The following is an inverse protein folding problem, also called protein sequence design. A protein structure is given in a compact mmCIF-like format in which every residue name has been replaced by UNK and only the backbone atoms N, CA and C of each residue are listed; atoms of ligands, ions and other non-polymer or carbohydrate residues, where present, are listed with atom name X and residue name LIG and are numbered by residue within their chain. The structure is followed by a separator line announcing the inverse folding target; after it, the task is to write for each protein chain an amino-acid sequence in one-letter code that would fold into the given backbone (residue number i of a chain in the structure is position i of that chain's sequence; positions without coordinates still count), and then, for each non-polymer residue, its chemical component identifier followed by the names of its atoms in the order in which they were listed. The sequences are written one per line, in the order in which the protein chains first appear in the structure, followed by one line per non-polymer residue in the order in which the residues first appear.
data_IF_593617954784
#
_entry.id   IF_593617954784
#
_cell.length_a   1.000
_cell.length_b   1.000
_cell.length_c   1.000
_cell.angle_alpha   90.00
_cell.angle_beta   90.00
_cell.angle_gamma   90.00
#
_symmetry.space_group_name_H-M   'P 1'
#
loop_
_entity.id
_entity.type
_entity.pdbx_description
1 polymer ?
#
# COMPACT_ATOMS: atom_id res chain seq x y z
N UNK A 1 -0.62 19.84 15.30
CA UNK A 1 -0.53 18.18 14.81
C UNK A 1 0.30 18.71 13.98
N UNK A 2 1.69 18.87 14.44
CA UNK A 2 3.04 18.71 13.36
C UNK A 2 2.69 17.92 11.94
N UNK A 3 2.20 18.72 11.27
CA UNK A 3 2.41 18.12 9.70
C UNK A 3 3.59 17.36 9.37
N UNK A 4 3.14 15.80 9.31
CA UNK A 4 4.11 14.85 9.24
C UNK A 4 5.09 15.09 7.94
N UNK A 5 6.47 15.48 7.71
CA UNK A 5 7.04 16.12 6.58
C UNK A 5 6.82 14.69 5.78
N UNK A 6 6.91 13.20 5.58
CA UNK A 6 6.77 12.10 4.80
C UNK A 6 5.94 11.43 5.34
N UNK A 7 5.26 10.48 4.47
CA UNK A 7 4.22 9.21 4.20
C UNK A 7 5.60 7.84 4.05
N UNK A 8 4.37 6.98 5.17
CA UNK A 8 4.80 5.77 4.61
C UNK A 8 3.74 4.71 4.46
N UNK A 9 3.67 4.16 3.35
CA UNK A 9 2.84 3.17 3.00
C UNK A 9 3.24 1.95 2.75
N UNK A 10 2.39 0.97 3.53
CA UNK A 10 3.02 -0.54 3.82
C UNK A 10 1.75 -1.60 2.76
N UNK A 11 1.80 -2.03 1.78
CA UNK A 11 1.20 -2.99 1.76
C UNK A 11 1.45 -4.71 1.75
N UNK A 12 0.75 -5.65 3.09
CA UNK A 12 1.02 -6.47 3.19
C UNK A 12 0.38 -7.71 2.36
N UNK A 13 0.49 -8.45 1.45
CA UNK A 13 -0.20 -9.03 0.86
C UNK A 13 0.67 -10.47 1.61
N UNK A 14 -0.57 -11.65 0.44
CA UNK A 14 -0.46 -13.26 0.96
C UNK A 14 1.20 -13.55 0.33
N UNK A 15 1.64 -13.05 -0.81
CA UNK A 15 2.96 -13.17 -1.29
C UNK A 15 4.11 -12.29 -1.25
N UNK A 16 3.52 -11.45 -0.79
CA UNK A 16 4.93 -10.14 -0.90
C UNK A 16 4.60 -8.71 0.31
N UNK A 17 5.14 -8.28 0.78
CA UNK A 17 5.44 -7.46 1.61
C UNK A 17 6.14 -5.92 0.29
N UNK A 18 5.26 -4.77 0.68
CA UNK A 18 5.78 -3.95 -0.02
C UNK A 18 6.23 -2.41 0.50
N UNK A 19 6.87 -1.48 0.86
CA UNK A 19 7.00 -0.40 1.13
C UNK A 19 6.87 0.42 0.67
N UNK A 20 6.54 2.13 0.86
CA UNK A 20 6.89 2.49 -0.09
C UNK A 20 6.88 4.30 0.80
N UNK A 21 7.78 4.89 0.72
CA UNK A 21 8.34 6.22 1.42
C UNK A 21 8.00 7.47 0.60
N UNK A 22 7.30 8.84 0.72
CA UNK A 22 6.67 9.85 0.11
C UNK A 22 6.78 11.05 0.39
N UNK A 23 7.58 11.95 0.28
CA UNK A 23 7.40 13.14 0.67
C UNK A 23 6.26 14.24 0.57
N UNK A 24 5.86 14.99 1.11
CA UNK A 24 4.62 16.04 0.70
C UNK A 24 4.43 16.79 -0.46
N UNK A 25 4.89 16.42 -1.60
CA UNK A 25 4.95 16.78 -2.52
C UNK A 25 4.66 15.20 -3.66
N UNK A 26 4.38 14.13 -3.27
CA UNK A 26 3.92 12.93 -3.48
C UNK A 26 5.15 12.18 -4.09
N UNK A 27 6.41 12.61 -4.19
CA UNK A 27 7.46 12.26 -4.55
C UNK A 27 8.15 10.53 -4.35
N UNK A 28 8.53 9.85 -4.58
CA UNK A 28 9.12 8.60 -3.92
C UNK A 28 10.38 8.67 -3.39
N UNK A 29 10.35 8.53 -2.52
CA UNK A 29 11.83 8.86 -1.39
C UNK A 29 12.58 7.39 -1.37
N UNK A 30 11.97 6.27 -1.42
CA UNK A 30 12.31 4.92 -0.84
C UNK A 30 11.14 3.89 -1.04
N UNK A 31 11.57 2.76 -1.80
CA UNK A 31 10.50 1.66 -1.80
C UNK A 31 11.47 0.52 -1.76
N UNK A 32 10.83 -0.82 -1.20
CA UNK A 32 11.26 -2.37 -1.52
C UNK A 32 10.07 -2.98 -1.32
N UNK A 33 10.24 -4.39 -1.73
CA UNK A 33 9.76 -5.11 -2.74
C UNK A 33 10.40 -6.56 -1.84
N UNK A 34 9.91 -7.22 -0.99
CA UNK A 34 10.50 -8.79 -0.78
C UNK A 34 8.72 -9.52 -0.84
N UNK A 35 9.14 -10.95 -0.77
CA UNK A 35 8.42 -12.00 -0.92
C UNK A 35 8.76 -12.22 0.98
N UNK A 36 6.83 -12.54 0.95
CA UNK A 36 7.25 -12.76 2.42
C UNK A 36 7.32 -14.33 2.59
N UNK A 37 7.00 -15.19 1.72
CA UNK A 37 7.71 -16.83 1.44
C UNK A 37 6.55 -16.81 2.86
N UNK A 38 5.13 -16.55 2.91
CA UNK A 38 4.21 -16.96 3.67
C UNK A 38 4.29 -16.44 5.39
N UNK A 39 5.69 -15.80 5.38
CA UNK A 39 5.99 -15.15 6.62
C UNK A 39 6.01 -13.34 6.37
N UNK A 40 4.72 -13.13 6.47
CA UNK A 40 4.54 -11.86 6.06
C UNK A 40 4.93 -10.93 7.15
N UNK A 41 4.50 -11.32 8.20
CA UNK A 41 4.94 -10.60 9.78
C UNK A 41 6.55 -10.16 9.80
N UNK A 42 6.94 -11.72 9.95
CA UNK A 42 8.46 -11.32 9.99
C UNK A 42 9.39 -10.44 8.52
N UNK A 43 8.94 -11.21 7.86
CA UNK A 43 9.32 -10.36 6.69
C UNK A 43 9.11 -8.44 6.44
N UNK A 44 8.31 -8.32 7.05
CA UNK A 44 7.36 -6.88 7.23
C UNK A 44 8.65 -6.29 8.25
N UNK A 45 8.73 -6.90 9.74
CA UNK A 45 9.43 -6.63 11.05
C UNK A 45 11.19 -6.07 10.02
N UNK A 46 11.49 -7.63 9.79
CA UNK A 46 12.91 -7.71 9.24
C UNK A 46 13.10 -6.22 8.03
N UNK A 47 12.25 -6.02 7.67
CA UNK A 47 12.71 -4.93 6.80
C UNK A 47 12.50 -3.76 7.51
N UNK A 48 11.39 -3.09 8.23
CA UNK A 48 11.36 -2.41 9.00
C UNK A 48 12.71 -1.71 9.83
N UNK A 49 13.26 -3.51 10.36
CA UNK A 49 14.29 -2.97 11.32
C UNK A 49 15.95 -2.98 10.23
N UNK A 50 16.00 -3.57 9.25
CA UNK A 50 16.91 -3.32 8.48
C UNK A 50 17.33 -2.36 7.50
N UNK A 51 16.30 -1.99 6.87
CA UNK A 51 16.46 -1.43 5.60
C UNK A 51 15.44 0.16 5.72
N UNK A 52 14.64 -0.22 6.81
CA UNK A 52 13.96 1.45 7.00
C UNK A 52 13.85 1.90 8.74
N UNK A 53 15.56 1.39 8.95
CA UNK A 53 15.30 1.87 10.25
C UNK A 53 15.50 3.57 10.97
N UNK A 54 15.49 4.19 9.74
CA UNK A 54 16.24 5.50 10.02
C UNK A 54 14.59 6.43 9.40
N UNK A 55 13.69 5.83 9.38
CA UNK A 55 12.06 6.10 9.93
C UNK A 55 11.36 5.74 11.02
N UNK A 56 12.37 4.83 11.59
CA UNK A 56 11.58 4.67 13.13
C UNK A 56 11.85 5.67 13.99
N UNK A 57 11.04 6.00 14.98
CA UNK A 57 10.69 7.42 15.65
C UNK A 57 10.71 8.26 15.14
N UNK A 58 10.42 8.59 13.89
CA UNK A 58 9.86 9.71 13.22
C UNK A 58 8.68 10.56 13.17
N UNK A 59 8.30 11.05 13.38
CA UNK A 59 6.59 12.09 12.81
C UNK A 59 6.33 11.64 10.97
N UNK A 60 6.28 10.59 10.78
CA UNK A 60 5.82 9.72 9.36
C UNK A 60 4.35 9.60 9.46
N UNK A 61 3.42 10.12 8.40
CA UNK A 61 2.15 9.42 8.53
C UNK A 61 2.00 8.08 8.23
N UNK A 62 1.60 6.86 8.58
CA UNK A 62 1.57 5.63 7.99
C UNK A 62 0.55 5.04 7.88
N UNK A 63 0.61 4.56 6.60
CA UNK A 63 -0.54 3.79 6.06
C UNK A 63 -0.66 1.95 6.13
N UNK A 64 -1.56 1.37 6.17
CA UNK A 64 -1.21 -0.24 6.01
C UNK A 64 -2.18 -0.44 4.52
N UNK A 65 -2.16 -1.19 3.63
CA UNK A 65 -3.13 -1.95 3.29
C UNK A 65 -2.81 -3.80 2.62
N UNK A 66 -3.32 -4.20 1.83
CA UNK A 66 -3.59 -5.62 1.66
C UNK A 66 -4.12 -6.61 3.24
N UNK A 67 -4.07 -7.64 2.90
CA UNK A 67 -4.52 -8.43 3.66
C UNK A 67 -4.60 -8.38 4.59
N UNK A 68 -2.79 -8.53 5.32
CA UNK A 68 -2.62 -8.38 6.44
C UNK A 68 -2.55 -6.81 6.91
N UNK A 69 -3.01 -6.25 6.40
CA UNK A 69 -2.56 -4.14 7.43
C UNK A 69 -2.92 -4.56 8.53
N UNK A 70 -4.38 -5.43 9.35
CA UNK A 70 -4.82 -5.01 10.71
C UNK A 70 -3.77 -5.62 11.30
N UNK A 71 -3.18 -6.74 10.92
CA UNK A 71 -1.69 -7.20 11.91
C UNK A 71 -0.53 -6.37 11.48
N UNK A 72 -0.33 -5.38 10.04
CA UNK A 72 0.88 -4.01 10.22
C UNK A 72 0.51 -3.07 11.56
N UNK A 73 -1.05 -2.45 11.59
CA UNK A 73 -1.47 -1.51 12.65
C UNK A 73 -1.12 -2.22 14.19
N UNK A 74 -1.09 -3.16 14.25
CA UNK A 74 -0.51 -4.10 15.29
C UNK A 74 0.69 -3.37 15.53
N UNK A 75 1.93 -3.43 15.19
CA UNK A 75 3.13 -3.55 14.90
C UNK A 75 3.94 -1.94 14.93
N UNK A 76 2.86 -1.41 14.73
CA UNK A 76 3.17 0.54 14.74
C UNK A 76 1.94 0.70 14.34
N UNK A 77 1.70 2.00 15.00
CA UNK A 77 0.38 2.93 15.17
C UNK A 77 0.34 3.49 13.56
N UNK A 78 -0.74 3.10 13.33
CA UNK A 78 -1.17 3.92 11.67
C UNK A 78 -2.81 3.58 11.18
N UNK A 79 -2.74 3.91 10.09
CA UNK A 79 -4.42 3.61 9.36
C UNK A 79 -4.83 2.41 8.58
N UNK A 80 -5.32 1.68 8.63
CA UNK A 80 -5.97 0.48 7.43
C UNK A 80 -6.86 1.17 6.71
N UNK A 81 -6.21 0.77 5.29
CA UNK A 81 -6.87 1.26 4.12
C UNK A 81 -6.81 -0.04 3.21
N UNK A 82 -8.12 -0.23 2.37
CA UNK A 82 -8.66 -0.84 1.50
C UNK A 82 -7.94 -1.13 0.48
N UNK A 83 -7.37 -2.19 0.13
CA UNK A 83 -6.13 -2.45 -1.29
C UNK A 83 -7.39 -1.48 -2.44
N UNK A 84 -8.08 -1.51 -2.62
CA UNK A 84 -8.70 -0.56 -4.35
C UNK A 84 -8.86 0.83 -3.62
N UNK A 85 -9.15 1.22 -2.91
CA UNK A 85 -8.74 2.77 -2.09
C UNK A 85 -7.48 3.19 -2.14
N UNK A 86 -6.80 2.47 -1.70
CA UNK A 86 -5.09 2.94 -1.60
C UNK A 86 -4.58 2.76 -3.43
N UNK A 87 -4.94 1.77 -4.35
CA UNK A 87 -4.81 1.57 -5.39
C UNK A 87 -5.77 2.91 -6.31
N UNK A 88 -6.05 3.28 -6.73
CA UNK A 88 -7.59 4.55 -7.16
C UNK A 88 -6.53 5.33 -5.96
N UNK A 89 -6.45 5.76 -4.88
CA UNK A 89 -5.33 7.03 -4.81
C UNK A 89 -4.21 7.10 -5.32
N UNK A 90 -3.40 6.25 -5.18
CA UNK A 90 -1.95 6.03 -5.99
C UNK A 90 -2.06 6.32 -7.72
N UNK A 91 -3.46 5.85 -8.07
CA UNK A 91 -3.54 6.25 -9.37
C UNK A 91 -3.61 7.42 -9.67
N UNK A 92 -4.18 8.15 -9.15
CA UNK A 92 -5.29 9.47 -9.20
C UNK A 92 -4.21 10.41 -8.99
N UNK A 93 -2.91 10.30 -8.04
CA UNK A 93 -1.45 10.62 -8.07
C UNK A 93 -0.92 10.68 -9.05
N UNK A 94 -0.38 9.27 -9.64
CA UNK A 94 0.78 9.06 -10.17
C UNK A 94 0.30 9.29 -12.09
N UNK A 95 -1.02 8.76 -11.92
CA UNK A 95 -1.55 9.12 -13.30
C UNK A 95 -3.28 9.08 -13.58
N UNK A 96 -3.32 10.17 -14.13
CA UNK A 96 -5.24 11.01 -13.86
C UNK A 96 -5.50 10.25 -15.23
N UNK A 97 -5.02 9.99 -16.10
CA UNK A 97 -5.33 9.21 -17.47
C UNK A 97 -6.16 7.91 -17.65
N UNK A 98 -5.63 7.25 -16.62
CA UNK A 98 -5.92 5.56 -16.49
C UNK A 98 -7.57 5.82 -16.13
N UNK A 99 -8.50 4.97 -17.02
CA UNK A 99 -9.82 4.59 -16.44
C UNK A 99 -9.74 3.32 -15.88
N UNK A 100 -9.06 2.32 -16.42
CA UNK A 100 -9.09 0.63 -16.04
C UNK A 100 -7.78 0.46 -15.00
N UNK A 101 -7.97 -0.25 -13.99
CA UNK A 101 -6.66 -0.76 -13.08
C UNK A 101 -6.96 -2.78 -13.37
N UNK A 102 -6.49 -3.66 -13.91
CA UNK A 102 -6.26 -5.10 -13.76
C UNK A 102 -4.87 -4.75 -12.72
N UNK A 103 -5.38 -5.57 -11.60
CA UNK A 103 -4.35 -5.70 -10.76
C UNK A 103 -4.51 -7.40 -10.45
N UNK A 104 -3.36 -8.23 -10.75
CA UNK A 104 -3.21 -9.20 -10.12
C UNK A 104 -2.21 -9.81 -9.34
N UNK A 105 -2.87 -10.31 -8.32
CA UNK A 105 -2.40 -10.68 -7.08
C UNK A 105 -1.59 -11.95 -6.96
N UNK A 106 -1.16 -12.62 -5.87
CA UNK A 106 -1.08 -13.95 -6.13
C UNK A 106 -1.67 -14.84 -5.69
N UNK A 107 -3.03 -14.27 -4.90
CA UNK A 107 -4.31 -15.31 -4.62
C UNK A 107 -5.71 -14.65 -5.93
N UNK A 108 -5.99 -13.57 -5.47
CA UNK A 108 -6.86 -13.23 -6.50
C UNK A 108 -6.02 -11.89 -7.83
N UNK A 109 -7.23 -11.49 -8.75
CA UNK A 109 -7.12 -10.62 -9.25
C UNK A 109 -8.38 -9.52 -9.20
N UNK A 110 -7.73 -8.59 -9.12
CA UNK A 110 -9.16 -7.27 -9.36
C UNK A 110 -9.35 -6.42 -10.82
N UNK A 111 -10.55 -5.91 -10.99
CA UNK A 111 -10.30 -5.11 -11.91
C UNK A 111 -11.24 -3.66 -10.97
N UNK A 112 -10.41 -2.84 -11.39
CA UNK A 112 -11.45 -1.65 -10.98
C UNK A 112 -11.12 -0.69 -12.04
N UNK A 113 -12.47 -0.14 -12.26
CA UNK A 113 -12.74 0.89 -13.02
C UNK A 113 -12.73 2.33 -12.59
N UNK A 114 -12.22 3.92 -13.07
CA UNK A 114 -12.54 4.95 -12.87
C UNK A 114 -13.14 5.94 -13.14
N UNK A 115 -13.44 6.84 -12.99
CA UNK A 115 -13.61 8.24 -13.68
C UNK A 115 -12.72 9.37 -13.15
N UNK A 116 -11.49 9.44 -13.93
CA UNK A 116 -10.31 10.29 -13.67
C UNK A 116 -10.88 11.42 -13.33
N UNK A 117 -12.11 12.57 -13.96
CA UNK A 117 -12.42 13.98 -14.25
C UNK A 117 -13.19 14.32 -12.21
N UNK A 118 -13.70 12.50 -11.72
CA UNK A 118 -14.44 13.15 -10.67
C UNK A 118 -13.29 12.48 -9.43
N UNK A 119 -11.98 11.49 -9.52
CA UNK A 119 -11.43 11.10 -9.16
C UNK A 119 -11.84 9.82 -8.21
N UNK A 120 -13.26 9.38 -8.52
CA UNK A 120 -13.61 8.13 -7.94
C UNK A 120 -13.60 6.62 -8.61
N UNK A 121 -13.82 5.74 -8.29
CA UNK A 121 -13.92 4.50 -7.95
C UNK A 121 -15.31 4.12 -8.64
N UNK A 122 -15.79 4.01 -10.58
CA UNK A 122 -17.52 3.63 -10.50
C UNK A 122 -17.70 2.62 -10.12
N UNK A 123 -16.51 1.34 -10.71
CA UNK A 123 -17.13 0.01 -9.96
C UNK A 123 -15.73 -1.14 -10.03
N UNK A 124 -15.92 -2.05 -9.47
CA UNK A 124 -14.78 -2.75 -9.00
C UNK A 124 -15.58 -4.44 -9.05
N UNK A 125 -14.62 -5.47 -9.44
CA UNK A 125 -14.84 -6.76 -9.93
C UNK A 125 -13.32 -7.48 -9.15
N UNK A 126 -14.03 -9.04 -8.39
CA UNK A 126 -12.67 -9.68 -7.72
C UNK A 126 -13.12 -11.08 -7.93
N UNK A 127 -11.77 -11.88 -8.27
CA UNK A 127 -11.91 -13.47 -8.18
C UNK A 127 -12.15 -13.90 -7.00
N UNK A 128 -13.08 -14.33 -6.44
CA UNK A 128 -12.52 -14.92 -5.12
C UNK A 128 -12.39 -16.37 -5.22
N UNK A 129 -12.28 -17.09 -6.19
CA UNK A 129 -11.40 -18.11 -6.25
C UNK A 129 -10.80 -18.50 -7.80
N UNK A 130 -9.66 -19.60 -7.20
CA UNK A 130 -8.68 -19.98 -7.80
C UNK A 130 -8.95 -20.02 -9.54
N UNK A 131 -8.39 -19.41 -10.85
CA UNK A 131 -8.20 -19.61 -12.19
C UNK A 131 -7.36 -20.86 -11.89
#
# INVERSE_FOLDING_TARGET
MESSKMYMGIDIGSVSVKIAVIDQSGQIIKTVYRRSHGRPYQTLKMILDTEFNEYIGEPIGLGFTGIGSKTGVGIREGESFGEINALSAANFMLNLEVVTIIERGGEDSKYIQLDPKKKVVIDFSMNNLCA
#
